data_IF_621717324132
#
_entry.id   IF_621717324132
#
_cell.length_a   1.000
_cell.length_b   1.000
_cell.length_c   1.000
_cell.angle_alpha   90.00
_cell.angle_beta   90.00
_cell.angle_gamma   90.00
#
_symmetry.space_group_name_H-M   'P 1'
#
loop_
_entity.id
_entity.type
_entity.pdbx_description
1 polymer ?
#
# COMPACT_ATOMS: atom_id res chain seq x y z
N UNK A 1 59.39 38.66 19.55
CA UNK A 1 58.43 39.10 19.11
C UNK A 1 57.77 38.08 17.85
N UNK A 2 56.31 38.05 17.97
CA UNK A 2 55.68 36.19 17.40
C UNK A 2 54.80 37.08 16.89
N UNK A 3 54.91 36.62 15.21
CA UNK A 3 53.63 36.96 14.71
C UNK A 3 52.72 35.90 13.64
N UNK A 4 53.48 34.60 14.33
CA UNK A 4 53.09 33.19 13.72
C UNK A 4 51.51 32.81 14.79
N UNK A 5 50.76 32.86 15.74
CA UNK A 5 49.51 32.30 16.51
C UNK A 5 48.72 33.41 15.56
N UNK A 6 48.52 34.31 14.91
CA UNK A 6 47.46 34.94 14.15
C UNK A 6 46.55 34.18 13.12
N UNK A 7 47.23 33.21 11.94
CA UNK A 7 47.42 33.01 11.10
C UNK A 7 46.30 31.80 10.94
N UNK A 8 47.07 30.74 12.24
CA UNK A 8 46.53 29.26 12.55
C UNK A 8 44.57 29.76 12.93
N UNK A 9 44.93 30.47 13.77
CA UNK A 9 43.16 31.05 14.27
C UNK A 9 41.99 30.93 12.95
N UNK A 10 42.61 32.14 12.00
CA UNK A 10 41.62 32.37 10.43
C UNK A 10 41.47 30.95 9.52
N UNK A 11 42.45 30.00 9.64
CA UNK A 11 42.05 28.65 8.89
C UNK A 11 41.43 28.12 9.69
N UNK A 12 41.18 27.49 10.93
CA UNK A 12 40.71 26.72 11.92
C UNK A 12 39.18 26.99 11.83
N UNK A 13 38.77 28.34 12.10
CA UNK A 13 37.31 28.71 11.95
C UNK A 13 36.95 28.41 10.64
N UNK A 14 37.42 28.85 9.60
CA UNK A 14 37.52 28.56 7.66
C UNK A 14 36.54 26.78 8.05
N UNK A 15 37.66 25.90 8.92
CA UNK A 15 37.21 24.09 8.53
C UNK A 15 36.14 24.07 9.33
N UNK A 16 35.97 24.23 10.25
CA UNK A 16 34.76 24.72 11.34
C UNK A 16 33.36 24.96 10.61
N UNK A 17 33.35 25.90 9.69
CA UNK A 17 32.35 26.64 9.76
C UNK A 17 31.78 25.67 7.82
N UNK A 18 32.95 25.30 7.01
CA UNK A 18 32.81 24.41 6.39
C UNK A 18 31.76 23.15 6.58
N UNK A 19 32.84 22.43 7.69
CA UNK A 19 32.52 21.08 8.18
C UNK A 19 30.47 21.23 8.75
N UNK A 20 29.96 22.56 9.49
CA UNK A 20 28.74 22.51 9.89
C UNK A 20 28.12 23.39 8.55
N UNK A 21 28.34 24.09 7.78
CA UNK A 21 27.48 24.03 6.35
C UNK A 21 27.17 22.53 5.57
N UNK A 22 28.30 22.27 5.45
CA UNK A 22 28.33 20.59 5.05
C UNK A 22 26.89 19.95 5.79
N UNK A 23 27.70 19.58 7.25
CA UNK A 23 26.32 18.70 7.66
C UNK A 23 25.03 19.42 7.57
N UNK A 24 24.43 20.98 7.69
CA UNK A 24 23.23 21.45 7.43
C UNK A 24 22.22 21.73 6.16
N UNK A 25 23.68 21.41 5.15
CA UNK A 25 22.80 20.87 3.90
C UNK A 25 22.33 19.51 3.86
N UNK A 26 23.58 18.14 4.13
CA UNK A 26 22.76 17.32 4.66
C UNK A 26 21.29 16.58 5.55
N UNK A 27 21.41 17.64 6.74
CA UNK A 27 20.43 17.73 7.41
C UNK A 27 18.84 18.24 7.08
N UNK A 28 18.84 19.60 6.62
CA UNK A 28 17.66 20.03 6.32
C UNK A 28 17.16 19.57 5.02
N UNK A 29 17.46 19.07 4.15
CA UNK A 29 16.60 17.88 3.12
C UNK A 29 15.85 17.18 3.44
N UNK A 30 16.25 16.32 4.99
CA UNK A 30 15.90 15.39 5.75
C UNK A 30 14.77 16.02 6.61
N UNK A 31 15.00 17.02 6.98
CA UNK A 31 14.02 17.71 8.16
C UNK A 31 12.75 18.16 7.66
N UNK A 32 12.74 18.55 6.27
CA UNK A 32 12.23 19.45 5.48
C UNK A 32 10.85 18.04 4.92
N UNK A 33 11.25 17.26 4.70
CA UNK A 33 10.79 16.35 4.02
C UNK A 33 9.55 15.46 5.51
N UNK A 34 10.45 15.58 6.15
CA UNK A 34 9.33 14.48 7.64
C UNK A 34 8.07 15.92 7.95
N UNK A 35 8.51 17.08 7.73
CA UNK A 35 7.24 17.68 8.14
C UNK A 35 6.27 17.75 7.41
N UNK A 36 7.26 18.46 5.94
CA UNK A 36 5.72 18.22 4.75
C UNK A 36 4.54 16.94 4.81
N UNK A 37 5.34 15.44 5.29
CA UNK A 37 4.66 14.50 5.31
C UNK A 37 3.60 14.11 6.38
N UNK A 38 4.00 14.62 7.63
CA UNK A 38 3.08 14.64 8.65
C UNK A 38 2.10 15.49 8.71
N UNK A 39 2.09 16.91 7.68
CA UNK A 39 0.87 17.71 7.81
C UNK A 39 -0.44 17.38 6.91
N UNK A 40 -0.93 16.73 6.66
CA UNK A 40 -1.81 15.98 5.33
C UNK A 40 -2.57 15.44 6.34
N UNK A 41 -2.44 14.65 7.56
CA UNK A 41 -2.77 13.51 8.44
C UNK A 41 -3.91 13.79 9.52
N UNK A 42 -4.27 15.33 9.87
CA UNK A 42 -4.74 16.08 10.87
C UNK A 42 -5.67 17.41 10.71
N UNK A 43 -5.89 17.31 9.51
CA UNK A 43 -6.97 18.25 9.20
C UNK A 43 -8.86 16.90 8.85
N UNK A 44 -9.38 17.00 10.32
CA UNK A 44 -10.53 16.58 10.44
C UNK A 44 -10.74 15.53 11.59
N UNK A 45 -10.48 16.41 12.29
CA UNK A 45 -10.90 15.84 14.08
C UNK A 45 -11.50 17.04 15.12
N UNK A 46 -13.07 17.38 14.80
CA UNK A 46 -13.98 17.65 15.52
C UNK A 46 -13.72 17.71 17.18
N UNK A 47 -13.26 18.69 18.15
CA UNK A 47 -12.93 18.34 19.74
C UNK A 47 -14.84 18.62 19.98
N UNK A 48 -14.78 17.16 20.90
CA UNK A 48 -15.99 17.28 21.84
C UNK A 48 -14.66 16.97 23.02
N UNK A 49 -15.48 17.74 23.75
CA UNK A 49 -14.73 17.62 25.55
C UNK A 49 -14.91 16.63 25.93
N UNK A 50 -13.87 16.07 27.05
CA UNK A 50 -13.71 14.43 27.51
C UNK A 50 -14.96 14.88 28.53
N UNK A 51 -15.89 13.70 28.61
CA UNK A 51 -16.85 13.57 30.14
C UNK A 51 -16.10 12.42 30.89
N UNK A 52 -15.57 12.29 31.88
CA UNK A 52 -15.58 11.40 33.02
C UNK A 52 -16.59 10.81 33.75
N UNK A 53 -15.90 9.35 34.08
CA UNK A 53 -16.25 8.71 34.99
C UNK A 53 -17.99 7.76 34.73
N UNK A 54 -17.62 6.80 35.25
CA UNK A 54 -18.96 5.82 35.39
C UNK A 54 -18.51 4.22 35.81
N UNK A 55 -17.74 4.04 36.60
CA UNK A 55 -17.93 2.50 37.28
C UNK A 55 -18.98 1.81 37.38
N UNK A 56 -19.55 0.65 37.06
CA UNK A 56 -20.99 0.52 37.34
C UNK A 56 -21.38 -1.19 36.61
N UNK A 57 -21.09 -1.93 37.88
CA UNK A 57 -21.34 -3.68 37.21
C UNK A 57 -22.51 -3.64 37.89
N UNK A 58 -23.63 -4.55 36.69
CA UNK A 58 -24.89 -5.17 36.92
C UNK A 58 -25.32 -5.62 35.69
N UNK A 59 -25.36 -6.64 35.55
CA UNK A 59 -27.06 -7.97 35.64
C UNK A 59 -27.85 -7.33 34.40
N UNK A 60 -27.82 -8.68 33.57
CA UNK A 60 -29.17 -8.75 33.34
C UNK A 60 -30.23 -8.03 32.22
N UNK A 61 -30.37 -8.80 31.11
CA UNK A 61 -31.95 -8.65 30.62
C UNK A 61 -31.76 -9.78 29.33
N UNK A 62 -32.52 -10.82 29.31
CA UNK A 62 -32.90 -11.68 28.01
C UNK A 62 -34.05 -11.02 27.92
N UNK A 63 -34.19 -11.03 26.58
CA UNK A 63 -35.84 -10.30 25.82
C UNK A 63 -34.72 -9.71 24.49
N UNK A 64 -35.45 -10.29 23.06
CA UNK A 64 -36.63 -10.70 22.55
C UNK A 64 -36.76 -11.22 21.10
N UNK A 65 -37.60 -12.08 20.74
CA UNK A 65 -37.37 -12.60 19.51
C UNK A 65 -37.82 -11.99 19.24
N UNK A 66 -37.58 -11.40 17.34
CA UNK A 66 -38.34 -10.84 16.17
C UNK A 66 -38.27 -12.20 14.95
N UNK A 67 -38.92 -12.32 14.53
CA UNK A 67 -38.56 -12.98 13.32
C UNK A 67 -38.91 -11.93 11.79
N UNK A 68 -38.11 -11.91 11.33
CA UNK A 68 -38.50 -11.55 9.75
C UNK A 68 -39.08 -12.05 9.45
N UNK A 69 -40.37 -11.42 8.63
CA UNK A 69 -41.30 -11.66 8.01
C UNK A 69 -41.04 -11.61 6.82
N UNK A 70 -40.90 -13.04 6.10
CA UNK A 70 -40.45 -13.06 4.68
C UNK A 70 -41.96 -12.98 3.72
N UNK A 71 -41.62 -11.87 3.01
CA UNK A 71 -42.50 -11.33 2.24
C UNK A 71 -42.32 -12.41 1.01
N UNK A 72 -42.86 -13.19 0.36
CA UNK A 72 -42.67 -13.66 -1.06
C UNK A 72 -43.33 -13.11 -1.92
N UNK A 73 -42.58 -11.87 -2.48
CA UNK A 73 -42.74 -11.48 -3.71
C UNK A 73 -42.93 -11.95 -5.08
N UNK A 74 -43.96 -13.13 -5.62
CA UNK A 74 -43.87 -13.54 -6.22
C UNK A 74 -44.05 -13.11 -8.04
N UNK A 75 -42.58 -12.02 -8.01
CA UNK A 75 -42.47 -11.34 -9.41
C UNK A 75 -42.56 -11.86 -10.50
N UNK A 76 -43.70 -12.29 -11.52
CA UNK A 76 -44.04 -13.24 -12.38
C UNK A 76 -42.85 -12.29 -13.67
N UNK A 77 -41.51 -13.01 -14.03
CA UNK A 77 -40.57 -12.81 -14.90
C UNK A 77 -41.37 -12.66 -16.21
N UNK A 78 -41.87 -10.98 -16.77
CA UNK A 78 -42.21 -10.88 -18.05
C UNK A 78 -40.58 -11.06 -18.43
N UNK A 79 -40.32 -12.36 -19.56
CA UNK A 79 -39.53 -12.10 -20.71
C UNK A 79 -39.82 -11.15 -22.05
N UNK A 80 -40.04 -9.48 -21.42
CA UNK A 80 -39.71 -8.51 -22.07
C UNK A 80 -38.81 -8.71 -23.10
N UNK A 81 -38.29 -8.05 -24.07
CA UNK A 81 -37.41 -8.08 -24.80
C UNK A 81 -36.46 -7.28 -24.46
N UNK A 82 -35.18 -7.32 -23.12
CA UNK A 82 -34.04 -6.63 -22.85
C UNK A 82 -33.48 -6.10 -24.21
N UNK A 83 -33.84 -4.99 -25.03
CA UNK A 83 -32.88 -4.69 -25.60
C UNK A 83 -31.64 -4.74 -25.44
N UNK A 84 -30.98 -4.85 -26.55
CA UNK A 84 -29.50 -5.23 -26.66
C UNK A 84 -28.63 -3.78 -25.66
N UNK A 85 -29.19 -2.55 -26.06
CA UNK A 85 -28.66 -1.70 -25.37
C UNK A 85 -28.27 -1.86 -24.01
N UNK A 86 -29.55 -2.63 -23.15
CA UNK A 86 -29.36 -2.73 -21.49
C UNK A 86 -27.86 -3.29 -21.42
N UNK A 87 -27.84 -4.32 -21.94
CA UNK A 87 -27.14 -5.35 -22.14
C UNK A 87 -25.24 -4.96 -22.34
N UNK A 88 -25.40 -4.00 -23.19
CA UNK A 88 -24.07 -3.02 -22.84
C UNK A 88 -23.81 -1.97 -22.26
N UNK A 89 -24.99 -1.70 -21.61
CA UNK A 89 -24.76 -0.04 -20.71
C UNK A 89 -24.70 -0.87 -19.51
N UNK A 90 -24.68 -1.93 -19.05
CA UNK A 90 -24.66 -2.99 -17.96
C UNK A 90 -22.85 -3.50 -18.13
N UNK A 91 -22.89 -3.85 -19.29
CA UNK A 91 -21.16 -4.08 -19.06
C UNK A 91 -20.19 -2.85 -19.01
N UNK A 92 -20.57 -1.77 -19.22
CA UNK A 92 -19.70 -0.33 -19.39
C UNK A 92 -19.52 -0.23 -17.70
N UNK A 93 -21.01 -0.37 -17.30
CA UNK A 93 -20.71 0.30 -15.47
C UNK A 93 -20.52 -0.74 -14.93
N UNK A 94 -20.48 -1.96 -14.98
CA UNK A 94 -19.51 -3.45 -14.46
C UNK A 94 -18.44 -2.98 -14.84
N UNK A 95 -17.84 -2.82 -15.97
CA UNK A 95 -16.38 -2.76 -15.94
C UNK A 95 -16.00 -1.27 -15.24
N UNK A 96 -16.12 -0.03 -15.20
CA UNK A 96 -16.40 0.95 -14.59
C UNK A 96 -16.09 1.02 -13.26
N UNK A 97 -17.50 0.31 -12.30
CA UNK A 97 -17.59 -0.56 -11.23
C UNK A 97 -15.53 -1.16 -10.45
N UNK A 98 -15.55 -2.74 -11.34
CA UNK A 98 -14.35 -3.26 -11.40
C UNK A 98 -13.31 -2.08 -11.24
N UNK A 99 -12.83 -1.14 -12.44
CA UNK A 99 -12.30 -0.61 -12.14
C UNK A 99 -11.76 -0.05 -11.24
N UNK A 100 -12.85 1.17 -10.42
CA UNK A 100 -12.81 2.26 -9.43
C UNK A 100 -12.41 1.06 -8.26
N UNK A 101 -12.95 0.06 -8.32
CA UNK A 101 -13.04 -1.04 -6.68
C UNK A 101 -11.54 -1.60 -6.54
N UNK A 102 -10.83 -1.36 -8.01
CA UNK A 102 -9.19 -2.20 -7.71
C UNK A 102 -8.39 -0.56 -7.04
N UNK A 103 -8.64 0.41 -7.03
CA UNK A 103 -7.82 1.59 -6.34
C UNK A 103 -7.23 1.79 -5.20
N UNK A 104 -8.39 1.71 -4.40
CA UNK A 104 -8.28 1.21 -2.69
C UNK A 104 -6.97 0.23 -2.64
N UNK A 105 -6.79 -1.16 -2.86
CA UNK A 105 -5.99 -2.19 -2.91
C UNK A 105 -4.80 -1.89 -3.52
N UNK A 106 -4.72 -1.50 -4.78
CA UNK A 106 -3.57 -0.79 -5.47
C UNK A 106 -2.70 0.02 -4.65
N UNK A 107 -3.38 1.29 -4.37
CA UNK A 107 -3.32 2.17 -2.80
C UNK A 107 -2.46 1.66 -1.73
N UNK A 108 -3.29 0.65 -1.37
CA UNK A 108 -2.68 -0.13 -0.13
C UNK A 108 -1.27 -0.76 -0.15
N UNK A 109 -1.43 -1.44 -1.44
CA UNK A 109 -0.26 -1.84 -1.68
C UNK A 109 1.00 -1.21 -1.92
N UNK A 110 0.58 0.23 -2.89
CA UNK A 110 1.84 0.65 -3.13
C UNK A 110 2.28 1.39 -1.86
N UNK A 111 1.54 1.73 -0.51
CA UNK A 111 2.54 2.21 0.82
C UNK A 111 3.35 1.24 1.39
N UNK A 112 2.48 -0.20 1.48
CA UNK A 112 3.05 -1.03 2.16
C UNK A 112 4.35 -1.60 1.27
N UNK A 113 4.13 -2.12 0.31
CA UNK A 113 5.47 -2.59 -0.70
C UNK A 113 6.79 -0.88 -1.25
N UNK A 114 6.32 0.29 -0.79
CA UNK A 114 7.35 1.31 -0.65
C UNK A 114 8.18 1.33 0.37
N UNK A 115 7.23 0.96 1.75
CA UNK A 115 8.30 0.52 3.05
C UNK A 115 9.23 -0.48 3.01
N UNK A 116 8.44 -1.80 2.44
CA UNK A 116 9.66 -2.96 2.15
C UNK A 116 10.31 -2.49 1.09
N UNK A 117 10.99 -1.80 -0.03
CA UNK A 117 11.58 -1.43 -0.38
C UNK A 117 12.57 -0.64 -0.12
N UNK A 118 11.96 0.47 0.66
CA UNK A 118 12.97 1.02 2.07
C UNK A 118 14.09 0.12 2.41
N UNK A 119 13.31 -0.84 3.22
CA UNK A 119 14.32 -1.68 4.41
C UNK A 119 15.02 -2.52 2.92
N UNK A 120 14.95 -2.81 2.03
CA UNK A 120 15.70 -3.97 1.42
C UNK A 120 16.40 -2.95 0.52
N UNK A 121 16.57 -1.58 0.13
CA UNK A 121 17.72 -0.81 -0.02
C UNK A 121 18.87 -0.59 0.64
N UNK A 122 18.24 -0.26 2.04
CA UNK A 122 19.33 -0.05 3.26
C UNK A 122 19.81 -1.53 3.50
N UNK A 123 19.55 -2.65 3.53
CA UNK A 123 20.47 -4.28 2.73
C UNK A 123 21.28 -4.24 2.03
N UNK A 124 20.52 -3.49 0.80
CA UNK A 124 21.51 -3.57 -0.02
C UNK A 124 22.95 -2.34 0.23
N UNK A 125 22.55 -1.18 0.53
CA UNK A 125 23.70 -0.35 1.03
C UNK A 125 24.73 -0.76 1.70
N UNK A 126 24.32 -1.29 3.53
CA UNK A 126 24.97 -2.27 3.77
C UNK A 126 25.64 -3.34 3.28
N UNK A 127 25.61 -4.14 2.73
CA UNK A 127 25.80 -5.33 1.91
C UNK A 127 27.13 -5.06 1.12
N UNK A 128 26.83 -4.12 0.39
CA UNK A 128 27.92 -2.60 -0.53
C UNK A 128 29.15 -2.32 0.21
N UNK A 129 28.94 -2.26 1.50
CA UNK A 129 29.50 -1.25 2.21
C UNK A 129 29.33 0.27 2.55
N UNK A 130 28.23 0.86 1.93
CA UNK A 130 28.11 2.33 1.64
C UNK A 130 27.32 2.90 2.90
N UNK A 131 27.07 2.37 4.10
CA UNK A 131 26.49 2.47 5.33
C UNK A 131 27.01 1.52 6.33
N UNK A 132 27.58 1.89 7.42
CA UNK A 132 27.49 0.95 8.62
C UNK A 132 26.19 0.65 9.27
N UNK A 133 27.11 -0.59 9.84
CA UNK A 133 25.84 -1.71 10.66
C UNK A 133 24.46 -0.16 11.56
N UNK A 134 25.00 0.37 12.06
CA UNK A 134 24.74 0.97 12.83
C UNK A 134 23.26 2.09 12.40
N UNK A 135 23.64 2.61 11.08
CA UNK A 135 22.82 3.50 10.25
C UNK A 135 21.80 2.09 9.35
N UNK A 136 22.02 1.54 9.49
CA UNK A 136 21.21 0.18 8.98
C UNK A 136 20.01 -0.21 9.97
N UNK A 137 20.95 0.16 10.67
CA UNK A 137 19.80 -0.56 11.98
C UNK A 137 18.65 0.57 12.49
N UNK A 138 19.13 2.08 11.77
CA UNK A 138 18.32 3.10 12.20
C UNK A 138 17.58 3.34 11.37
N UNK A 139 17.71 2.60 9.96
CA UNK A 139 16.50 2.59 8.98
C UNK A 139 15.68 1.68 8.82
N UNK A 140 16.45 0.14 9.65
CA UNK A 140 15.34 -0.88 9.83
C UNK A 140 14.60 -0.65 11.25
N UNK A 141 14.58 -0.07 12.00
CA UNK A 141 13.73 0.76 12.83
C UNK A 141 12.93 1.44 12.60
N UNK A 142 12.96 2.18 11.24
CA UNK A 142 12.15 3.32 10.82
C UNK A 142 11.29 2.48 10.18
N UNK A 143 12.17 1.70 9.35
CA UNK A 143 11.11 0.69 8.47
C UNK A 143 9.97 -0.27 8.92
N UNK A 144 10.39 -0.33 9.88
CA UNK A 144 9.43 -1.38 11.08
C UNK A 144 7.74 -0.54 11.46
N UNK A 145 8.72 0.54 12.00
CA UNK A 145 7.38 1.32 12.44
C UNK A 145 6.65 1.28 11.53
N UNK A 146 5.11 0.78 11.67
CA UNK A 146 3.59 0.74 11.08
C UNK A 146 3.84 -0.20 10.26
N UNK A 147 4.84 -0.84 9.85
CA UNK A 147 5.01 -1.88 8.84
C UNK A 147 3.68 -2.80 8.51
N UNK A 148 3.55 -3.78 10.23
CA UNK A 148 2.11 -4.27 10.18
C UNK A 148 1.25 -3.48 10.11
N UNK A 149 0.44 -2.66 10.33
CA UNK A 149 -0.43 -1.35 10.25
C UNK A 149 -0.77 -1.71 8.68
N UNK A 150 0.76 -1.22 7.93
CA UNK A 150 0.63 -1.31 6.55
C UNK A 150 0.29 -2.32 5.71
N UNK A 151 0.61 -3.50 6.24
CA UNK A 151 0.49 -4.70 5.55
C UNK A 151 -0.85 -5.12 5.55
N UNK A 152 -1.58 -4.67 7.00
CA UNK A 152 -2.61 -5.31 7.71
C UNK A 152 -3.79 -4.42 6.89
N UNK A 153 -3.59 -3.07 6.20
CA UNK A 153 -4.54 -1.86 5.15
C UNK A 153 -4.76 -2.88 3.88
N UNK A 154 -3.47 -3.07 3.39
CA UNK A 154 -3.42 -4.08 2.10
C UNK A 154 -4.76 -5.47 2.42
N UNK A 155 -4.17 -6.00 2.75
CA UNK A 155 -5.19 -7.22 3.34
C UNK A 155 -6.23 -7.13 3.58
N UNK A 156 -7.18 -6.05 4.05
CA UNK A 156 -8.45 -5.65 4.89
C UNK A 156 -9.11 -4.84 3.04
N UNK A 157 -7.90 -3.95 2.44
CA UNK A 157 -8.66 -3.77 1.22
C UNK A 157 -8.43 -5.00 -0.20
N UNK A 158 -7.84 -5.70 -0.01
CA UNK A 158 -7.70 -6.93 -0.89
C UNK A 158 -8.91 -8.32 -0.44
N UNK A 159 -9.12 -8.10 1.07
CA UNK A 159 -10.45 -9.12 1.29
C UNK A 159 -11.71 -8.42 0.95
N UNK A 160 -11.90 -6.70 0.90
CA UNK A 160 -13.21 -6.43 0.57
C UNK A 160 -13.11 -6.01 -1.09
N UNK A 161 -12.17 -5.98 -1.94
CA UNK A 161 -12.48 -6.35 -3.30
C UNK A 161 -12.78 -7.87 -3.67
N UNK A 162 -11.91 -8.95 -3.15
CA UNK A 162 -12.05 -10.29 -3.34
C UNK A 162 -14.06 -10.29 -3.00
N UNK A 163 -14.21 -10.26 -2.25
CA UNK A 163 -15.66 -10.27 -1.50
C UNK A 163 -16.75 -9.59 -2.29
N UNK A 164 -16.21 -8.34 -3.20
CA UNK A 164 -16.94 -7.61 -4.18
C UNK A 164 -17.41 -8.38 -5.41
N UNK A 165 -16.95 -9.72 -5.69
CA UNK A 165 -16.95 -10.38 -7.41
C UNK A 165 -16.98 -9.12 -8.30
N UNK A 166 -16.72 -8.12 -8.22
CA UNK A 166 -16.31 -6.59 -9.09
C UNK A 166 -16.13 -7.14 -10.32
N UNK A 167 -16.26 -8.18 -11.46
CA UNK A 167 -15.86 -8.31 -12.97
C UNK A 167 -16.11 -7.22 -13.84
N UNK A 168 -14.95 -7.30 -14.61
CA UNK A 168 -14.78 -6.42 -16.02
C UNK A 168 -15.29 -7.79 -17.16
N UNK A 169 -16.75 -8.10 -17.62
CA UNK A 169 -16.90 -8.88 -18.04
C UNK A 169 -16.90 -8.75 -19.60
N UNK A 170 -16.31 -9.53 -20.36
CA UNK A 170 -16.39 -9.48 -21.80
C UNK A 170 -17.43 -9.51 -22.63
N UNK A 171 -17.31 -8.59 -23.54
CA UNK A 171 -18.57 -8.97 -24.54
C UNK A 171 -18.55 -9.98 -25.10
N UNK A 172 -19.55 -10.73 -25.30
CA UNK A 172 -20.47 -12.05 -25.76
C UNK A 172 -20.37 -11.38 -27.13
N UNK A 173 -19.80 -12.10 -28.69
CA UNK A 173 -19.80 -12.17 -29.67
C UNK A 173 -21.28 -11.72 -30.12
N UNK A 174 -22.43 -12.02 -29.81
CA UNK A 174 -23.71 -11.09 -29.76
C UNK A 174 -23.85 -9.87 -29.99
N UNK A 175 -23.09 -9.57 -28.71
CA UNK A 175 -23.57 -8.02 -27.98
C UNK A 175 -22.11 -6.99 -28.99
N UNK A 176 -21.51 -7.56 -29.04
CA UNK A 176 -19.88 -7.03 -29.77
C UNK A 176 -20.63 -6.80 -31.62
N UNK A 177 -20.75 -7.26 -31.82
CA UNK A 177 -21.42 -7.21 -33.37
C UNK A 177 -22.21 -6.37 -33.40
N UNK A 178 -23.28 -6.36 -32.43
CA UNK A 178 -24.74 -5.21 -32.80
C UNK A 178 -24.44 -4.05 -31.71
N UNK A 179 -23.03 -3.61 -31.28
CA UNK A 179 -22.65 -2.66 -30.34
C UNK A 179 -22.12 -1.56 -31.47
N UNK A 180 -21.99 -0.09 -30.72
CA UNK A 180 -20.91 0.55 -31.79
C UNK A 180 -19.38 0.50 -31.78
N UNK A 181 -18.39 0.28 -32.58
CA UNK A 181 -17.56 0.07 -32.35
C UNK A 181 -16.44 0.34 -31.60
N UNK A 182 -16.68 1.87 -31.04
CA UNK A 182 -15.98 2.78 -29.91
C UNK A 182 -16.31 2.08 -28.93
N UNK A 183 -17.66 1.48 -28.60
CA UNK A 183 -17.89 0.80 -27.07
C UNK A 183 -17.12 -0.05 -26.80
N UNK A 184 -17.71 -0.73 -28.01
CA UNK A 184 -16.76 -2.08 -28.01
C UNK A 184 -15.22 -2.00 -28.00
N UNK A 185 -14.32 -1.05 -28.16
CA UNK A 185 -13.10 -0.92 -28.37
C UNK A 185 -13.39 -0.65 -26.80
N UNK A 186 -13.61 0.41 -25.88
CA UNK A 186 -14.01 1.18 -24.60
C UNK A 186 -13.73 -0.20 -23.61
N UNK A 187 -15.18 -0.97 -23.59
CA UNK A 187 -14.97 -1.81 -22.90
C UNK A 187 -14.01 -2.66 -22.91
N UNK A 188 -13.51 -3.48 -24.19
CA UNK A 188 -11.94 -4.29 -24.25
C UNK A 188 -10.69 -3.63 -23.69
N UNK A 189 -10.72 -2.33 -23.73
CA UNK A 189 -9.91 -1.46 -23.15
C UNK A 189 -10.00 -1.51 -21.84
N UNK A 190 -10.98 -1.19 -21.17
CA UNK A 190 -11.05 -1.61 -19.40
C UNK A 190 -11.13 -2.78 -19.09
N UNK A 191 -11.71 -4.03 -20.28
CA UNK A 191 -11.44 -5.43 -19.27
C UNK A 191 -9.74 -5.59 -19.92
N UNK A 192 -8.96 -5.35 -20.66
CA UNK A 192 -7.37 -5.17 -20.64
C UNK A 192 -7.00 -4.53 -19.01
N UNK A 193 -7.29 -3.35 -18.96
CA UNK A 193 -6.76 -2.28 -17.64
C UNK A 193 -6.68 -3.19 -16.31
N UNK A 194 -8.58 -3.64 -16.38
CA UNK A 194 -8.73 -4.34 -15.21
C UNK A 194 -7.80 -5.57 -14.62
N UNK A 195 -7.65 -6.26 -15.81
CA UNK A 195 -6.36 -7.64 -16.07
C UNK A 195 -4.91 -7.27 -15.62
N UNK A 196 -4.83 -6.44 -15.91
CA UNK A 196 -3.10 -5.66 -15.96
C UNK A 196 -3.46 -5.52 -14.36
N UNK A 197 -4.36 -4.87 -13.62
CA UNK A 197 -4.73 -4.00 -12.21
C UNK A 197 -4.60 -5.63 -11.30
N UNK A 198 -5.34 -7.03 -11.49
CA UNK A 198 -5.52 -7.61 -11.31
C UNK A 198 -3.86 -8.28 -11.23
N UNK A 199 -3.62 -8.61 -12.33
CA UNK A 199 -1.94 -9.02 -12.13
C UNK A 199 -0.89 -8.20 -11.27
N UNK A 200 -1.20 -7.29 -10.95
CA UNK A 200 -0.28 -6.05 -10.20
C UNK A 200 -0.82 -6.54 -8.61
N UNK A 201 -2.05 -6.47 -8.02
CA UNK A 201 -1.85 -7.31 -6.86
C UNK A 201 -1.89 -8.57 -6.82
N UNK A 202 -1.65 -9.63 -7.44
CA UNK A 202 -1.31 -11.02 -7.42
C UNK A 202 0.54 -10.44 -6.81
N UNK A 203 1.29 -9.60 -7.84
CA UNK A 203 2.18 -9.80 -7.08
C UNK A 203 2.58 -8.89 -5.81
N UNK A 204 1.76 -7.81 -5.46
CA UNK A 204 1.95 -7.51 -4.47
C UNK A 204 1.17 -8.55 -3.09
N UNK A 205 0.63 -9.21 -3.57
CA UNK A 205 -0.06 -10.41 -2.56
C UNK A 205 1.23 -11.19 -2.10
N UNK A 206 2.09 -11.27 -3.22
CA UNK A 206 3.03 -12.03 -2.86
C UNK A 206 4.24 -11.69 -1.68
N UNK A 207 4.64 -10.52 -2.72
CA UNK A 207 5.54 -9.28 -1.93
C UNK A 207 5.37 -9.25 -0.51
N UNK A 208 3.62 -8.64 -0.31
CA UNK A 208 3.35 -8.11 1.01
C UNK A 208 3.47 -9.78 2.21
N UNK A 209 3.46 -10.87 1.54
CA UNK A 209 3.23 -11.70 2.16
C UNK A 209 4.59 -12.65 2.96
N UNK A 210 5.64 -11.81 2.15
CA UNK A 210 7.19 -12.22 2.15
C UNK A 210 7.74 -11.02 2.83
N UNK A 211 6.53 -9.98 2.92
CA UNK A 211 7.26 -8.79 3.73
C UNK A 211 6.37 -8.81 5.49
N UNK A 212 5.22 -9.57 5.65
CA UNK A 212 4.64 -9.56 7.02
C UNK A 212 5.48 -10.74 8.11
N UNK A 213 5.56 -12.17 6.94
CA UNK A 213 6.98 -12.76 7.43
C UNK A 213 7.84 -12.34 8.19
N UNK A 214 8.79 -11.24 7.75
CA UNK A 214 9.92 -10.59 7.60
C UNK A 214 10.00 -9.49 8.73
N UNK A 215 8.71 -8.62 8.60
CA UNK A 215 8.36 -7.84 9.68
C UNK A 215 8.29 -9.22 11.56
N UNK A 216 7.52 -10.17 11.30
CA UNK A 216 7.69 -11.18 12.56
C UNK A 216 8.40 -11.61 12.98
N UNK A 217 9.95 -11.96 11.98
CA UNK A 217 10.68 -12.57 12.38
C UNK A 217 11.46 -11.66 13.00
N UNK A 218 11.95 -10.05 12.59
CA UNK A 218 12.38 -9.11 13.58
C UNK A 218 11.81 -8.84 14.95
N UNK A 219 10.23 -8.90 15.03
CA UNK A 219 9.75 -9.07 15.88
C UNK A 219 9.80 -10.73 17.07
N UNK A 220 10.15 -11.80 17.07
CA UNK A 220 10.34 -12.94 17.42
C UNK A 220 12.06 -12.64 18.01
N UNK A 221 12.84 -12.08 16.79
CA UNK A 221 14.14 -11.91 17.12
C UNK A 221 14.10 -11.10 18.60
N UNK A 222 13.42 -9.61 18.38
CA UNK A 222 13.01 -8.52 19.33
C UNK A 222 12.74 -9.24 20.63
N UNK A 223 11.79 -10.13 20.82
CA UNK A 223 11.67 -10.67 21.86
C UNK A 223 12.46 -12.13 22.85
N UNK A 224 13.45 -12.31 21.64
CA UNK A 224 14.64 -13.42 21.93
C UNK A 224 14.17 -14.71 22.13
N UNK A 225 13.02 -15.05 20.94
CA UNK A 225 12.74 -16.12 20.72
C UNK A 225 13.43 -16.74 19.43
N UNK A 226 14.31 -16.03 19.04
CA UNK A 226 15.38 -16.00 17.46
C UNK A 226 16.76 -15.94 18.41
N UNK A 227 17.57 -16.96 18.03
CA UNK A 227 19.03 -16.30 17.82
C UNK A 227 19.46 -15.27 16.88
N UNK A 228 20.63 -14.64 16.73
CA UNK A 228 21.62 -13.44 15.84
C UNK A 228 21.49 -14.83 14.62
N UNK A 229 21.82 -15.83 14.80
CA UNK A 229 22.62 -16.95 13.13
C UNK A 229 21.20 -17.34 12.61
N UNK A 230 20.29 -17.78 13.68
CA UNK A 230 18.68 -17.93 12.93
C UNK A 230 18.07 -16.41 12.13
N UNK A 231 18.25 -15.25 12.32
CA UNK A 231 17.26 -14.47 11.88
C UNK A 231 18.36 -13.61 10.68
N UNK A 232 19.99 -13.86 10.54
CA UNK A 232 20.65 -13.63 9.85
C UNK A 232 19.77 -14.41 8.58
N UNK A 233 20.10 -15.98 8.81
CA UNK A 233 19.42 -16.63 7.75
C UNK A 233 18.14 -16.35 7.14
N UNK A 234 17.54 -16.29 8.02
CA UNK A 234 15.79 -16.26 7.72
C UNK A 234 15.99 -14.86 6.72
N UNK A 235 16.95 -13.67 7.15
CA UNK A 235 16.45 -12.26 6.74
C UNK A 235 17.04 -12.57 5.53
N UNK A 236 18.16 -13.54 5.04
CA UNK A 236 18.99 -13.33 3.75
C UNK A 236 17.96 -14.26 3.12
N UNK A 237 17.76 -15.07 3.34
CA UNK A 237 16.10 -15.29 2.77
C UNK A 237 15.21 -14.81 2.02
N UNK A 238 14.43 -13.64 3.15
CA UNK A 238 13.64 -12.68 3.17
C UNK A 238 13.69 -11.36 1.88
N UNK A 239 15.30 -11.27 2.11
CA UNK A 239 16.00 -10.52 1.39
C UNK A 239 15.80 -10.20 0.44
N UNK A 240 16.53 -11.40 -0.46
CA UNK A 240 16.58 -11.99 -1.70
C UNK A 240 15.66 -12.25 -2.51
N UNK A 241 14.55 -12.65 -1.54
CA UNK A 241 12.79 -13.18 -2.01
C UNK A 241 12.35 -11.87 -2.49
N UNK A 242 12.15 -10.84 -1.59
CA UNK A 242 11.45 -9.79 -1.27
C UNK A 242 12.03 -8.88 -2.76
N UNK A 243 13.44 -8.76 -2.85
CA UNK A 243 13.98 -7.96 -3.87
C UNK A 243 13.21 -8.45 -5.02
N UNK A 244 13.22 -9.51 -5.77
CA UNK A 244 12.71 -10.22 -6.50
C UNK A 244 11.07 -9.93 -6.88
N UNK A 245 10.65 -10.11 -5.46
CA UNK A 245 9.29 -10.00 -5.70
C UNK A 245 8.82 -8.43 -5.81
N UNK A 246 9.55 -7.64 -5.37
CA UNK A 246 8.91 -5.79 -5.04
C UNK A 246 9.29 -5.41 -6.72
N UNK A 247 10.39 -6.13 -7.28
CA UNK A 247 11.03 -6.03 -8.75
C UNK A 247 9.61 -6.49 -9.67
N UNK A 248 9.40 -7.80 -9.57
CA UNK A 248 8.30 -8.40 -10.19
C UNK A 248 6.55 -7.22 -10.22
N UNK A 249 6.47 -6.65 -9.09
CA UNK A 249 5.04 -6.32 -8.84
C UNK A 249 5.68 -4.72 -9.24
N UNK A 250 6.37 -4.36 -9.32
CA UNK A 250 7.61 -2.70 -10.15
C UNK A 250 7.04 -2.55 -11.62
N UNK A 251 7.84 -3.74 -12.10
CA UNK A 251 6.97 -4.42 -13.81
C UNK A 251 5.95 -4.13 -13.61
N UNK A 252 4.95 -5.08 -13.29
CA UNK A 252 3.54 -5.27 -13.46
C UNK A 252 2.95 -3.72 -13.14
N UNK A 253 3.14 -3.02 -12.23
CA UNK A 253 2.65 -1.79 -12.21
C UNK A 253 3.03 -1.00 -13.31
N UNK A 254 4.07 -0.57 -13.96
CA UNK A 254 4.58 0.25 -15.00
C UNK A 254 3.99 -0.84 -16.28
N UNK A 255 3.37 -2.04 -16.71
CA UNK A 255 3.10 -2.01 -18.24
C UNK A 255 1.49 -1.72 -17.66
N UNK A 256 0.66 -2.17 -15.93
CA UNK A 256 -0.81 -1.77 -15.66
C UNK A 256 -0.95 -0.45 -16.32
N UNK A 257 0.05 0.77 -15.99
CA UNK A 257 -0.07 1.99 -16.02
C UNK A 257 -0.29 2.55 -17.46
N UNK A 258 0.51 1.83 -18.79
CA UNK A 258 0.42 1.88 -19.95
C UNK A 258 -0.69 1.15 -21.13
N UNK A 259 -2.15 0.40 -19.88
CA UNK A 259 -3.22 0.31 -20.58
C UNK A 259 -4.33 0.92 -19.46
N UNK A 260 -4.52 1.61 -20.13
CA UNK A 260 -6.13 2.65 -19.56
C UNK A 260 -7.60 2.03 -20.31
N UNK A 261 -8.29 2.23 -18.97
CA UNK A 261 -9.57 1.93 -18.98
C UNK A 261 -10.36 3.36 -19.60
N UNK A 262 -11.34 3.63 -20.48
CA UNK A 262 -11.36 4.80 -21.01
C UNK A 262 -12.94 5.30 -20.08
N UNK A 263 -13.58 4.19 -19.12
CA UNK A 263 -14.83 4.60 -18.75
C UNK A 263 -14.59 5.08 -17.68
N UNK A 264 -13.73 5.69 -17.18
CA UNK A 264 -13.66 6.56 -15.97
C UNK A 264 -13.99 7.07 -15.45
#
# INVERSE_FOLDING_TARGET
MGIDDEQTSLAWGRIVLLLVAGLLALILPFVLVTRFLNTSATAGGSTGPPTAAGSGAAHGTSGSVAHPVASTASGKASSGATTTGGALDGATEACRLANLRQQADLAAAAVSLEQFQKHIDAMNLLVAGKITLAVARTYWEQSRVDAGAKAAAFRTADKALSTSKADCPELGPTAACSAPMAQVNAISACVKATRARVAVLERARSAITTWEHHIQDMDMFRAGHLTASQMGAMWTQSWKTGQGQVDTYSAALLAANLVKCPLT
#
